data_IF_469639032286
#
_entry.id   IF_469639032286
#
_cell.length_a   1.000
_cell.length_b   1.000
_cell.length_c   1.000
_cell.angle_alpha   90.00
_cell.angle_beta   90.00
_cell.angle_gamma   90.00
#
_symmetry.space_group_name_H-M   'P 1'
#
loop_
_entity.id
_entity.type
_entity.pdbx_description
1 polymer ?
#
# COMPACT_ATOMS: atom_id res chain seq x y z
N UNK A 1 -35.05 19.14 45.17
CA UNK A 1 -35.29 17.83 44.21
C UNK A 1 -36.51 18.39 43.59
N UNK A 2 -35.95 18.19 42.08
CA UNK A 2 -35.59 17.69 41.26
C UNK A 2 -35.83 18.12 40.21
N UNK A 3 -34.66 19.41 39.82
CA UNK A 3 -34.27 19.46 38.25
C UNK A 3 -33.18 19.14 38.23
N UNK A 4 -32.50 17.76 37.44
CA UNK A 4 -31.27 17.03 37.72
C UNK A 4 -31.13 16.48 36.52
N UNK A 5 -32.43 16.22 35.56
CA UNK A 5 -32.55 15.14 34.86
C UNK A 5 -32.03 15.30 33.03
N UNK A 6 -32.54 16.34 32.82
CA UNK A 6 -32.61 17.01 31.69
C UNK A 6 -31.55 17.26 30.90
N UNK A 7 -30.20 17.85 31.27
CA UNK A 7 -29.22 18.62 30.34
C UNK A 7 -28.11 17.63 30.06
N UNK A 8 -28.22 16.01 30.39
CA UNK A 8 -27.10 15.11 30.09
C UNK A 8 -27.63 14.29 28.70
N UNK A 9 -29.35 14.45 28.42
CA UNK A 9 -29.66 13.59 27.30
C UNK A 9 -29.63 14.80 25.97
N UNK A 10 -29.73 16.02 25.99
CA UNK A 10 -29.38 17.10 25.01
C UNK A 10 -27.76 16.84 24.23
N UNK A 11 -26.66 16.95 25.15
CA UNK A 11 -25.36 16.67 24.97
C UNK A 11 -24.76 15.44 24.18
N UNK A 12 -25.82 14.26 24.68
CA UNK A 12 -25.25 12.96 24.05
C UNK A 12 -25.50 12.96 22.58
N UNK A 13 -26.61 13.79 22.33
CA UNK A 13 -27.17 13.78 20.73
C UNK A 13 -26.76 14.66 19.74
N UNK A 14 -25.71 15.30 20.49
CA UNK A 14 -24.92 16.68 19.71
C UNK A 14 -23.67 15.36 19.18
N UNK A 15 -22.60 14.69 20.13
CA UNK A 15 -21.37 14.25 20.27
C UNK A 15 -21.46 12.93 19.15
N UNK A 16 -23.12 12.28 18.70
CA UNK A 16 -22.91 11.65 18.25
C UNK A 16 -22.70 12.08 16.44
N UNK A 17 -23.10 13.71 16.37
CA UNK A 17 -23.71 13.75 14.92
C UNK A 17 -22.32 14.19 14.73
N UNK A 18 -21.52 15.04 15.26
CA UNK A 18 -19.92 14.95 14.94
C UNK A 18 -18.98 14.05 15.11
N UNK A 19 -19.46 12.76 15.23
CA UNK A 19 -18.34 12.26 15.49
C UNK A 19 -18.58 11.34 13.98
N UNK A 20 -19.58 11.39 13.36
CA UNK A 20 -20.24 11.35 11.86
C UNK A 20 -19.14 11.82 10.90
N UNK A 21 -19.09 12.87 10.97
CA UNK A 21 -18.65 13.76 10.16
C UNK A 21 -16.95 13.92 10.24
N UNK A 22 -15.99 13.08 10.92
CA UNK A 22 -14.84 12.77 10.82
C UNK A 22 -14.31 11.45 10.20
N UNK A 23 -15.48 10.72 10.16
CA UNK A 23 -15.00 9.35 9.39
C UNK A 23 -14.45 9.92 7.79
N UNK A 24 -13.29 10.81 7.69
CA UNK A 24 -13.14 10.71 6.60
C UNK A 24 -12.48 9.63 6.02
N UNK A 25 -13.33 8.44 5.28
CA UNK A 25 -13.52 7.47 4.95
C UNK A 25 -12.25 8.03 3.23
N UNK A 26 -11.11 7.56 3.52
CA UNK A 26 -10.07 7.72 2.49
C UNK A 26 -10.11 6.86 1.51
N UNK A 27 -11.22 6.49 1.66
CA UNK A 27 -11.58 5.08 -0.13
C UNK A 27 -11.51 6.00 -1.27
N UNK A 28 -10.41 5.48 -1.69
CA UNK A 28 -9.88 5.43 -3.08
C UNK A 28 -10.87 5.03 -3.91
N UNK A 29 -11.92 5.50 -4.15
CA UNK A 29 -12.70 4.86 -5.35
C UNK A 29 -12.67 5.17 -6.50
N UNK A 30 -12.74 4.47 -7.77
CA UNK A 30 -12.03 5.05 -9.16
C UNK A 30 -13.75 5.48 -9.84
N UNK A 31 -13.40 6.80 -9.73
CA UNK A 31 -14.65 7.23 -10.49
C UNK A 31 -14.87 7.20 -11.97
N UNK A 32 -15.22 6.78 -12.79
CA UNK A 32 -14.70 6.64 -14.41
C UNK A 32 -14.61 7.69 -15.30
N UNK A 33 -13.65 8.20 -14.62
CA UNK A 33 -13.23 9.87 -15.49
C UNK A 33 -11.90 9.84 -15.96
N UNK A 34 -10.87 8.60 -15.75
CA UNK A 34 -9.42 8.50 -15.56
C UNK A 34 -9.27 7.10 -16.60
N UNK A 35 -8.73 7.81 -18.08
CA UNK A 35 -8.56 6.83 -19.25
C UNK A 35 -9.34 5.44 -19.39
N UNK A 36 -9.75 5.54 -20.06
CA UNK A 36 -10.44 4.54 -21.25
C UNK A 36 -9.30 4.58 -21.96
N UNK A 37 -8.57 3.12 -22.17
CA UNK A 37 -7.78 2.48 -23.59
C UNK A 37 -7.01 3.76 -23.66
N UNK A 38 -5.99 4.12 -22.84
CA UNK A 38 -4.31 4.30 -23.82
C UNK A 38 -4.18 3.12 -24.13
N UNK A 39 -3.54 2.75 -25.20
CA UNK A 39 -2.79 1.94 -25.41
C UNK A 39 -1.74 1.66 -24.60
N UNK A 40 -1.54 0.31 -24.42
CA UNK A 40 -0.25 -0.07 -23.61
C UNK A 40 1.06 0.40 -23.68
N UNK A 41 1.93 1.40 -22.73
CA UNK A 41 2.37 2.27 -23.13
C UNK A 41 4.06 1.31 -24.15
N UNK A 42 4.02 1.69 -25.11
CA UNK A 42 5.17 0.92 -25.94
C UNK A 42 6.51 0.49 -25.59
N UNK A 43 6.49 1.24 -23.98
CA UNK A 43 7.68 0.91 -22.90
C UNK A 43 7.05 0.30 -22.17
N UNK A 44 6.68 -0.41 -22.20
CA UNK A 44 6.56 -1.89 -21.24
C UNK A 44 7.84 -2.27 -20.71
N UNK A 45 8.43 -1.21 -19.34
CA UNK A 45 9.82 -2.26 -19.12
C UNK A 45 9.17 -3.34 -18.66
N UNK A 46 10.06 -4.62 -19.16
CA UNK A 46 10.10 -6.05 -18.56
C UNK A 46 9.81 -5.61 -16.87
N UNK A 47 8.66 -6.25 -16.32
CA UNK A 47 9.22 -6.40 -14.55
C UNK A 47 10.24 -7.19 -14.32
N UNK A 48 10.99 -7.27 -13.14
CA UNK A 48 12.11 -7.40 -12.60
C UNK A 48 11.55 -8.66 -12.14
N UNK A 49 12.81 -9.18 -12.07
CA UNK A 49 12.51 -11.23 -11.58
C UNK A 49 11.89 -11.27 -10.55
N UNK A 50 11.85 -10.69 -9.65
CA UNK A 50 11.42 -10.18 -7.99
C UNK A 50 10.06 -10.40 -8.29
N UNK A 51 9.87 -9.80 -9.02
CA UNK A 51 8.28 -8.96 -9.22
C UNK A 51 7.65 -9.78 -9.66
N UNK A 52 7.86 -10.49 -10.95
CA UNK A 52 7.72 -11.89 -11.64
C UNK A 52 7.51 -13.21 -10.61
N UNK A 53 8.47 -13.11 -9.63
CA UNK A 53 8.20 -14.32 -9.03
C UNK A 53 7.50 -14.10 -7.52
N UNK A 54 7.60 -12.98 -7.48
CA UNK A 54 6.42 -12.45 -6.42
C UNK A 54 4.80 -12.33 -7.00
N UNK A 55 4.62 -11.88 -7.99
CA UNK A 55 3.72 -11.85 -8.74
C UNK A 55 2.88 -13.55 -9.01
N UNK A 56 3.85 -14.67 -9.74
CA UNK A 56 3.42 -15.70 -9.82
C UNK A 56 2.75 -16.48 -8.79
N UNK A 57 3.61 -16.29 -7.54
CA UNK A 57 3.45 -16.72 -5.82
C UNK A 57 2.29 -16.55 -5.32
N UNK A 58 1.83 -15.08 -5.44
CA UNK A 58 0.77 -14.19 -4.86
C UNK A 58 -0.77 -14.57 -5.93
N UNK A 59 -0.57 -14.62 -6.84
CA UNK A 59 -1.60 -15.23 -8.02
C UNK A 59 -2.04 -16.57 -7.32
N UNK A 60 -0.90 -17.57 -7.23
CA UNK A 60 -0.91 -18.84 -6.96
C UNK A 60 -1.87 -19.15 -5.34
N UNK A 61 -1.60 -18.08 -4.44
CA UNK A 61 -2.20 -18.24 -3.65
C UNK A 61 -3.27 -17.88 -3.51
N UNK A 62 -3.67 -16.44 -4.39
CA UNK A 62 -5.51 -16.28 -4.59
C UNK A 62 -6.13 -17.46 -4.99
N UNK A 63 -5.79 -18.04 -6.48
CA UNK A 63 -6.27 -19.00 -6.74
C UNK A 63 -7.16 -20.06 -5.51
N UNK A 64 -5.80 -20.32 -5.10
CA UNK A 64 -6.19 -21.26 -3.85
C UNK A 64 -7.38 -21.09 -2.82
N UNK A 65 -7.40 -19.82 -2.66
CA UNK A 65 -8.25 -19.19 -1.85
C UNK A 65 -9.09 -18.64 -2.14
N UNK A 66 -9.69 -18.54 -4.04
CA UNK A 66 -10.69 -18.58 -4.60
C UNK A 66 -11.22 -16.99 -3.85
N UNK A 67 -10.23 -16.14 -3.68
CA UNK A 67 -10.43 -14.50 -3.55
C UNK A 67 -10.43 -14.02 -4.78
N UNK A 68 -11.39 -12.99 -4.44
CA UNK A 68 -12.08 -11.93 -5.74
C UNK A 68 -11.51 -10.48 -6.10
N UNK A 69 -9.98 -10.15 -4.94
CA UNK A 69 -9.18 -9.34 -5.33
C UNK A 69 -8.13 -9.19 -6.42
N UNK A 70 -8.32 -8.26 -6.97
CA UNK A 70 -7.24 -7.69 -7.87
C UNK A 70 -5.83 -7.18 -7.11
N UNK A 71 -5.01 -7.65 -7.77
CA UNK A 71 -3.71 -7.44 -7.24
C UNK A 71 -2.70 -7.06 -8.67
N UNK A 72 -2.11 -5.43 -8.00
CA UNK A 72 -1.11 -4.95 -9.16
C UNK A 72 0.27 -4.95 -8.62
N UNK A 73 0.90 -5.18 -9.55
CA UNK A 73 2.71 -5.44 -8.96
C UNK A 73 3.44 -4.26 -9.64
N UNK A 74 4.38 -3.11 -9.30
CA UNK A 74 4.77 -1.96 -9.98
C UNK A 74 6.28 -2.05 -9.51
N UNK A 75 7.14 -2.11 -10.22
CA UNK A 75 8.54 -1.79 -9.89
C UNK A 75 8.85 -0.05 -9.70
N UNK A 76 9.39 -0.31 -8.61
CA UNK A 76 10.18 1.29 -8.50
C UNK A 76 11.05 1.51 -9.59
N UNK A 77 11.20 2.72 -9.88
CA UNK A 77 12.31 3.86 -10.46
C UNK A 77 13.15 4.56 -9.57
N UNK A 78 14.06 4.71 -9.82
CA UNK A 78 15.36 5.55 -8.76
C UNK A 78 14.81 6.94 -9.10
N UNK A 79 14.95 7.38 -8.35
CA UNK A 79 14.02 8.89 -7.69
C UNK A 79 15.68 9.87 -7.75
N UNK A 80 15.63 10.62 -6.76
CA UNK A 80 16.62 11.54 -5.99
C UNK A 80 17.93 10.66 -5.19
N UNK A 81 18.68 11.30 -4.71
CA UNK A 81 19.70 10.48 -4.09
C UNK A 81 19.54 8.98 -2.92
N UNK A 82 19.22 8.08 -3.37
CA UNK A 82 19.05 6.56 -3.09
C UNK A 82 17.59 6.01 -2.74
N UNK A 83 16.63 6.95 -3.66
CA UNK A 83 15.51 6.75 -3.83
C UNK A 83 14.45 5.70 -4.66
N UNK A 84 13.82 5.09 -4.21
CA UNK A 84 12.93 4.66 -5.00
C UNK A 84 11.72 5.04 -4.75
N UNK A 85 11.30 5.13 -6.06
CA UNK A 85 9.86 6.31 -6.59
C UNK A 85 8.82 5.46 -7.27
N UNK A 86 7.35 5.54 -7.36
CA UNK A 86 6.45 5.22 -8.12
C UNK A 86 5.95 6.67 -8.48
N UNK A 87 5.16 6.74 -9.77
CA UNK A 87 4.16 7.64 -9.99
C UNK A 87 3.05 7.63 -8.63
N UNK A 88 2.47 8.54 -8.55
CA UNK A 88 1.29 8.94 -8.06
C UNK A 88 0.18 8.43 -8.40
N UNK A 89 0.18 8.26 -10.10
CA UNK A 89 -1.19 7.65 -11.00
C UNK A 89 -1.28 6.41 -10.71
N UNK A 90 -1.95 6.28 -9.95
CA UNK A 90 -2.23 4.54 -10.31
C UNK A 90 -3.43 4.23 -10.88
N UNK A 91 -3.18 3.14 -11.85
CA UNK A 91 -3.84 2.96 -12.45
C UNK A 91 -4.98 1.71 -12.07
N UNK A 92 -6.14 2.26 -12.13
CA UNK A 92 -7.09 1.38 -11.81
C UNK A 92 -8.29 0.88 -12.88
N UNK A 93 -9.38 0.07 -12.64
CA UNK A 93 -10.40 -0.26 -13.20
C UNK A 93 -11.76 0.47 -12.81
N UNK A 94 -12.61 1.25 -13.47
CA UNK A 94 -13.97 1.51 -13.55
C UNK A 94 -14.41 0.37 -12.18
N UNK A 95 -15.06 0.54 -11.22
CA UNK A 95 -15.93 0.04 -10.19
C UNK A 95 -15.14 -0.72 -9.18
N UNK A 96 -13.51 -0.59 -9.53
CA UNK A 96 -12.82 -0.86 -8.03
C UNK A 96 -12.18 0.49 -6.79
N UNK A 97 -12.29 -0.26 -5.70
CA UNK A 97 -11.80 0.62 -4.86
C UNK A 97 -10.60 -0.37 -4.25
N UNK A 98 -9.39 0.86 -4.20
CA UNK A 98 -8.16 0.26 -3.42
C UNK A 98 -8.92 0.09 -2.32
N UNK A 99 -8.01 -1.06 -1.59
CA UNK A 99 -7.95 -2.23 -0.33
C UNK A 99 -7.13 -1.68 0.64
N UNK A 100 -5.77 -1.73 -0.34
CA UNK A 100 -4.47 -1.78 0.58
C UNK A 100 -3.40 -1.60 -0.54
N UNK A 101 -2.49 -0.83 0.15
CA UNK A 101 -1.15 -1.14 -0.27
C UNK A 101 0.29 -1.01 0.34
N UNK A 102 1.18 -1.76 -0.16
CA UNK A 102 1.99 -2.11 0.41
C UNK A 102 3.24 -1.79 -0.30
N UNK A 103 4.54 -1.52 0.07
CA UNK A 103 5.75 -1.71 -0.46
C UNK A 103 6.39 -2.94 0.29
N UNK A 104 7.03 -3.51 -0.74
CA UNK A 104 7.72 -5.03 -0.77
C UNK A 104 9.09 -4.65 -0.99
N UNK A 105 9.94 -4.96 0.32
CA UNK A 105 11.38 -5.12 0.29
C UNK A 105 11.59 -6.38 0.60
N UNK A 106 12.86 -6.78 -1.03
CA UNK A 106 12.89 -8.22 -0.77
C UNK A 106 14.34 -8.27 -0.42
N UNK A 107 14.20 -9.11 0.92
CA UNK A 107 15.85 -9.17 1.27
C UNK A 107 15.96 -10.70 1.31
N UNK A 108 17.40 -11.19 1.20
CA UNK A 108 17.98 -12.28 1.36
C UNK A 108 17.94 -12.95 2.88
N UNK A 109 16.73 -13.79 2.43
CA UNK A 109 16.44 -14.84 4.04
C UNK A 109 17.70 -15.31 4.94
N UNK A 110 18.32 -15.70 3.87
CA UNK A 110 19.86 -16.18 4.66
C UNK A 110 20.69 -15.40 5.64
N UNK A 111 20.24 -14.15 5.60
CA UNK A 111 21.85 -12.91 6.17
C UNK A 111 21.06 -11.96 7.28
N UNK A 112 19.49 -11.85 6.51
CA UNK A 112 18.82 -10.88 7.60
C UNK A 112 18.28 -11.30 9.00
N UNK A 113 19.17 -10.68 10.29
CA UNK A 113 18.18 -10.83 11.24
C UNK A 113 17.36 -10.09 10.95
N UNK A 114 16.31 -10.31 11.30
CA UNK A 114 14.44 -9.96 11.22
C UNK A 114 14.46 -8.70 11.67
N UNK A 115 14.97 -7.78 12.11
CA UNK A 115 15.53 -6.57 12.66
C UNK A 115 14.07 -5.84 12.29
N UNK A 116 13.43 -5.12 12.95
CA UNK A 116 12.47 -4.41 12.59
C UNK A 116 13.37 -2.89 11.42
N UNK A 117 13.45 -2.98 10.50
CA UNK A 117 13.71 -2.70 9.49
C UNK A 117 12.19 -1.42 8.74
N UNK A 118 13.01 -0.41 8.66
CA UNK A 118 12.61 0.97 8.40
C UNK A 118 12.71 1.68 7.11
N UNK A 119 11.81 2.24 6.97
CA UNK A 119 11.69 2.93 5.36
C UNK A 119 11.50 3.87 5.89
N UNK A 120 11.65 5.46 4.65
CA UNK A 120 12.00 6.83 4.95
C UNK A 120 11.11 7.00 3.90
N UNK A 121 9.94 7.67 4.22
CA UNK A 121 8.68 8.35 3.04
C UNK A 121 8.52 10.15 3.49
N UNK A 122 9.20 10.80 2.78
CA UNK A 122 8.65 12.16 2.92
C UNK A 122 8.81 12.67 4.65
N UNK A 123 10.40 12.43 5.11
CA UNK A 123 10.34 12.34 6.15
C UNK A 123 9.51 11.85 7.27
N UNK A 124 9.08 11.23 6.78
CA UNK A 124 8.15 10.44 7.98
C UNK A 124 8.28 8.87 8.22
N UNK A 125 8.49 8.06 9.00
CA UNK A 125 9.23 6.83 9.53
C UNK A 125 7.91 5.36 9.22
N UNK A 126 8.58 5.03 8.23
CA UNK A 126 7.21 3.77 7.82
C UNK A 126 8.15 2.45 8.44
N UNK A 127 6.61 1.62 9.26
CA UNK A 127 7.21 0.67 10.13
C UNK A 127 6.76 -0.22 9.19
N UNK A 128 6.98 -1.89 9.37
CA UNK A 128 6.98 -3.09 8.87
C UNK A 128 5.67 -3.46 9.03
N UNK A 129 4.95 -3.52 8.19
CA UNK A 129 3.46 -4.26 8.49
C UNK A 129 3.23 -5.64 8.73
N UNK A 130 3.41 -6.19 10.02
CA UNK A 130 3.56 -7.65 10.61
C UNK A 130 2.64 -8.58 10.50
N UNK A 131 1.35 -8.26 10.01
CA UNK A 131 0.07 -8.93 9.97
C UNK A 131 -0.11 -9.92 8.75
N UNK A 132 -1.10 -11.26 9.20
CA UNK A 132 -1.39 -12.19 7.66
C UNK A 132 -1.71 -11.20 6.78
N UNK A 133 -0.98 -11.29 5.90
CA UNK A 133 -1.37 -11.03 4.15
C UNK A 133 -1.71 -11.82 3.06
N UNK A 134 -2.26 -11.69 1.90
CA UNK A 134 -2.38 -12.56 0.96
C UNK A 134 -1.03 -12.71 0.10
N UNK A 135 0.09 -11.76 0.11
CA UNK A 135 1.36 -11.98 0.02
C UNK A 135 2.03 -13.07 0.79
N UNK A 136 2.81 -13.59 -0.20
CA UNK A 136 4.03 -14.41 0.43
C UNK A 136 5.03 -14.29 1.28
N UNK A 137 5.58 -14.63 2.43
CA UNK A 137 6.29 -14.07 3.35
C UNK A 137 7.83 -13.87 2.43
N UNK A 138 7.93 -14.92 1.20
CA UNK A 138 8.94 -15.07 0.53
C UNK A 138 9.24 -13.90 -0.42
N UNK A 139 8.16 -12.95 -0.32
CA UNK A 139 8.21 -11.69 -1.56
C UNK A 139 9.47 -10.60 -0.84
N UNK A 140 9.47 -10.65 0.41
CA UNK A 140 9.89 -9.94 1.21
C UNK A 140 8.91 -8.80 2.39
N UNK A 141 10.20 -8.03 2.87
CA UNK A 141 9.25 -7.23 4.09
C UNK A 141 7.98 -6.26 3.57
N UNK A 142 7.10 -6.25 4.20
CA UNK A 142 6.18 -5.24 3.57
C UNK A 142 5.70 -4.40 4.81
N UNK A 143 5.65 -2.60 4.09
CA UNK A 143 5.43 -1.55 4.69
C UNK A 143 4.20 -0.68 3.92
N UNK A 144 3.22 -0.62 4.96
CA UNK A 144 1.54 -0.28 4.49
C UNK A 144 2.42 0.82 4.14
N UNK A 145 1.39 1.55 2.90
CA UNK A 145 1.30 2.87 2.45
C UNK A 145 -0.37 3.11 1.71
N UNK A 146 -1.16 2.73 2.52
CA UNK A 146 -2.01 2.88 1.42
C UNK A 146 -2.76 4.45 1.81
N UNK A 147 -2.66 4.61 3.15
CA UNK A 147 -3.00 5.63 3.18
C UNK A 147 -2.35 7.07 2.58
N UNK A 148 -0.65 6.64 1.96
CA UNK A 148 0.27 7.73 1.61
C UNK A 148 -0.06 8.01 -0.15
N UNK A 149 -0.77 7.25 -0.78
CA UNK A 149 -1.09 7.10 -1.85
C UNK A 149 -2.14 8.10 -2.05
N UNK A 150 -2.99 8.56 -1.37
CA UNK A 150 -4.26 9.64 -1.11
C UNK A 150 -2.92 11.16 -1.48
N UNK A 151 -1.89 11.13 -1.23
CA UNK A 151 -1.21 12.02 -1.08
C UNK A 151 -0.86 12.83 -2.61
N UNK A 152 -0.94 14.16 -2.49
CA UNK A 152 -0.77 14.89 -4.18
C UNK A 152 0.80 14.52 -4.02
N UNK A 153 1.55 13.57 -4.92
CA UNK A 153 3.12 13.88 -5.40
C UNK A 153 3.45 12.67 -5.37
N UNK A 154 4.37 12.00 -5.95
CA UNK A 154 5.43 10.95 -6.38
C UNK A 154 5.28 9.85 -4.73
N UNK A 155 5.11 8.36 -4.95
CA UNK A 155 5.17 8.24 -3.99
C UNK A 155 6.84 7.64 -3.88
N UNK A 156 7.61 8.30 -2.93
CA UNK A 156 8.91 7.77 -3.00
C UNK A 156 9.77 7.48 -2.06
N UNK A 157 10.30 6.50 -1.49
CA UNK A 157 11.12 5.82 -0.43
C UNK A 157 12.63 5.76 -0.16
N UNK A 158 12.98 5.69 0.85
CA UNK A 158 14.47 6.00 1.11
C UNK A 158 14.92 4.61 1.89
N UNK A 159 15.95 4.03 1.93
CA UNK A 159 16.44 3.19 3.08
C UNK A 159 17.12 4.06 3.85
N UNK A 160 17.10 4.11 5.33
CA UNK A 160 17.87 4.75 6.01
C UNK A 160 19.42 4.41 6.35
N UNK A 161 20.35 5.21 5.98
CA UNK A 161 21.91 4.70 5.85
C UNK A 161 21.90 3.60 7.26
N UNK A 162 21.21 3.94 8.78
CA UNK A 162 21.52 3.28 9.81
C UNK A 162 20.89 1.90 9.22
N UNK A 163 19.93 1.65 8.29
CA UNK A 163 19.93 0.26 8.08
C UNK A 163 20.26 -0.59 6.47
N UNK A 164 20.71 0.49 6.03
CA UNK A 164 21.81 0.43 4.76
C UNK A 164 22.64 -0.69 5.25
N UNK A 165 23.44 -0.41 6.56
CA UNK A 165 24.15 -1.02 7.71
C UNK A 165 23.81 -2.93 8.12
N UNK A 166 22.48 -2.68 8.05
CA UNK A 166 21.77 -4.10 8.41
C UNK A 166 21.68 -5.17 7.55
N UNK A 167 21.55 -4.06 6.32
CA UNK A 167 20.69 -4.54 4.85
C UNK A 167 22.04 -5.01 4.11
N UNK A 168 23.62 -4.28 4.51
CA UNK A 168 24.44 -4.63 3.55
C UNK A 168 24.07 -4.49 2.40
N UNK A 169 24.30 -5.56 1.29
CA UNK A 169 24.54 -5.93 0.13
C UNK A 169 23.10 -6.53 -0.57
N UNK A 170 22.36 -6.13 0.65
CA UNK A 170 21.46 -7.74 0.59
C UNK A 170 19.73 -7.51 0.20
N UNK A 171 19.53 -6.49 -0.46
CA UNK A 171 18.56 -6.22 -1.53
C UNK A 171 19.06 -7.46 -2.24
N UNK A 172 17.80 -8.14 -2.83
CA UNK A 172 17.96 -9.03 -3.75
C UNK A 172 17.62 -8.30 -5.37
N UNK A 173 16.62 -7.74 -5.01
CA UNK A 173 15.75 -6.41 -5.81
C UNK A 173 15.58 -4.85 -5.55
N UNK A 174 15.65 -4.30 -6.45
CA UNK A 174 14.81 -2.83 -5.93
C UNK A 174 13.61 -3.09 -5.18
N UNK A 175 12.94 -1.94 -3.99
CA UNK A 175 11.35 -2.44 -3.74
C UNK A 175 10.78 -2.50 -4.77
N UNK A 176 9.76 -2.86 -4.61
CA UNK A 176 8.00 -2.69 -5.90
C UNK A 176 6.90 -2.59 -4.79
N UNK A 177 6.05 -1.75 -5.66
CA UNK A 177 4.93 -1.45 -5.15
C UNK A 177 3.58 -2.67 -4.97
N UNK A 178 3.36 -2.65 -4.35
CA UNK A 178 1.70 -3.62 -4.43
C UNK A 178 0.44 -2.96 -4.03
N UNK A 179 -0.38 -3.05 -5.04
CA UNK A 179 -2.03 -2.39 -4.59
C UNK A 179 -2.93 -3.41 -4.62
N UNK A 180 -3.97 -3.97 -3.76
CA UNK A 180 -5.44 -4.69 -3.90
C UNK A 180 -6.46 -3.81 -4.24
N UNK A 181 -7.18 -4.37 -4.82
CA UNK A 181 -8.23 -3.88 -5.54
C UNK A 181 -9.64 -4.67 -5.35
N UNK A 182 -10.69 -3.94 -4.70
CA UNK A 182 -11.90 -5.18 -4.38
C UNK A 182 -13.02 -4.29 -5.65
N UNK A 183 -13.47 -5.18 -6.48
CA UNK A 183 -14.81 -4.87 -7.14
C UNK A 183 -15.81 -4.69 -6.33
N UNK A 184 -16.18 -3.25 -6.67
CA UNK A 184 -17.69 -2.64 -5.82
C UNK A 184 -18.50 -3.66 -6.57
N UNK A 185 -19.36 -4.27 -5.58
CA UNK A 185 -20.80 -4.79 -6.35
C UNK A 185 -21.70 -3.75 -6.31
N UNK A 186 -21.52 -3.69 -7.94
CA UNK A 186 -23.37 -2.27 -7.75
C UNK A 186 -24.25 -3.19 -7.13
N UNK A 187 -24.99 -3.10 -6.26
CA UNK A 187 -26.11 -3.77 -5.72
C UNK A 187 -27.45 -3.32 -6.07
#
# INVERSE_FOLDING_TARGET
MVYLSSFWLQWGMVCSVFASMFAQDSSWDCTDTDDILRDVPADVNMPSQCTLDCTARTYRAILKLHNRLTIRFKDSHAGDTDEFCWSSKIQCSPDQRLQSAFILLPVDSSGANRETLILEMNGATLHQHLDVSLLPPECGLRFEVTDRLAAKGPLCVKIPAQEQGTLGSGLVCPPFLVTTWEKCNQG
#
